data_IF_737530028306
#
_entry.id   IF_737530028306
#
_cell.length_a   1.000
_cell.length_b   1.000
_cell.length_c   1.000
_cell.angle_alpha   90.00
_cell.angle_beta   90.00
_cell.angle_gamma   90.00
#
_symmetry.space_group_name_H-M   'P 1'
#
loop_
_entity.id
_entity.type
_entity.pdbx_description
1 polymer ?
#
# COMPACT_ATOMS: atom_id res chain seq x y z
N UNK A 1 65.08 -4.70 -64.14
CA UNK A 1 63.85 -3.73 -63.47
C UNK A 1 62.52 -4.96 -63.49
N UNK A 2 62.36 -5.75 -62.15
CA UNK A 2 60.39 -6.47 -61.92
C UNK A 2 60.17 -5.74 -60.53
N UNK A 3 59.35 -5.06 -60.00
CA UNK A 3 58.85 -4.27 -58.59
C UNK A 3 57.67 -5.30 -58.28
N UNK A 4 58.32 -6.26 -57.01
CA UNK A 4 57.34 -6.82 -56.59
C UNK A 4 56.31 -5.88 -55.94
N UNK A 5 55.08 -5.89 -56.31
CA UNK A 5 53.95 -5.29 -55.73
C UNK A 5 53.56 -6.05 -54.38
N UNK A 6 53.80 -5.50 -53.33
CA UNK A 6 53.34 -6.16 -52.22
C UNK A 6 52.11 -5.68 -51.74
N UNK A 7 50.94 -6.56 -52.14
CA UNK A 7 49.38 -6.37 -52.24
C UNK A 7 49.13 -6.79 -50.98
N UNK A 8 49.16 -5.97 -50.22
CA UNK A 8 48.33 -6.38 -48.32
C UNK A 8 46.94 -6.93 -48.60
N UNK A 9 47.16 -8.35 -49.00
CA UNK A 9 45.65 -8.80 -49.36
C UNK A 9 44.82 -8.79 -47.57
N UNK A 10 44.14 -7.41 -47.73
CA UNK A 10 43.07 -7.43 -46.21
C UNK A 10 41.93 -8.36 -46.04
N UNK A 11 42.09 -9.20 -45.07
CA UNK A 11 41.07 -10.19 -44.63
C UNK A 11 40.16 -9.66 -44.51
N UNK A 12 38.92 -8.91 -45.06
CA UNK A 12 38.06 -8.29 -44.70
C UNK A 12 36.61 -9.06 -44.24
N UNK A 13 36.90 -10.56 -44.17
CA UNK A 13 36.07 -11.76 -43.28
C UNK A 13 36.29 -11.92 -42.26
N UNK A 14 38.06 -11.52 -41.77
CA UNK A 14 37.98 -11.80 -39.97
C UNK A 14 37.51 -10.90 -39.61
N UNK A 15 37.80 -9.37 -40.05
CA UNK A 15 37.00 -7.81 -39.15
C UNK A 15 35.88 -7.92 -39.29
N UNK A 16 34.71 -8.36 -40.55
CA UNK A 16 33.47 -8.75 -40.36
C UNK A 16 33.31 -9.60 -38.94
N UNK A 17 33.79 -10.87 -38.77
CA UNK A 17 33.47 -11.75 -38.52
C UNK A 17 33.28 -10.91 -36.34
N UNK A 18 34.61 -10.80 -36.28
CA UNK A 18 35.16 -9.91 -34.86
C UNK A 18 34.11 -9.07 -34.37
N UNK A 19 34.00 -7.73 -35.53
CA UNK A 19 32.69 -6.86 -35.86
C UNK A 19 31.38 -8.03 -35.16
N UNK A 20 30.67 -8.80 -36.00
CA UNK A 20 29.99 -9.75 -35.26
C UNK A 20 30.00 -9.92 -34.11
N UNK A 21 31.08 -10.40 -33.24
CA UNK A 21 31.42 -11.03 -32.24
C UNK A 21 31.10 -10.05 -30.79
N UNK A 22 31.41 -8.95 -31.43
CA UNK A 22 31.55 -7.56 -30.31
C UNK A 22 30.36 -7.10 -30.38
N UNK A 23 29.22 -6.76 -31.53
CA UNK A 23 28.41 -6.40 -31.28
C UNK A 23 27.29 -7.15 -30.63
N UNK A 24 27.66 -8.93 -30.67
CA UNK A 24 26.77 -10.03 -30.24
C UNK A 24 26.97 -9.77 -28.58
N UNK A 25 27.97 -9.91 -28.33
CA UNK A 25 28.62 -9.25 -26.64
C UNK A 25 27.99 -8.36 -26.35
N UNK A 26 28.12 -6.60 -26.83
CA UNK A 26 27.06 -5.84 -26.15
C UNK A 26 25.63 -5.81 -26.17
N UNK A 27 25.47 -7.00 -27.28
CA UNK A 27 23.80 -6.58 -27.49
C UNK A 27 23.56 -7.97 -25.68
N UNK A 28 24.31 -8.93 -25.70
CA UNK A 28 23.68 -9.24 -24.13
C UNK A 28 24.29 -8.90 -23.23
N UNK A 29 25.29 -7.86 -22.99
CA UNK A 29 25.35 -6.87 -22.07
C UNK A 29 24.16 -6.30 -21.59
N UNK A 30 23.84 -5.98 -22.70
CA UNK A 30 22.58 -4.32 -22.61
C UNK A 30 21.28 -4.95 -22.47
N UNK A 31 20.78 -6.64 -22.92
CA UNK A 31 19.78 -7.37 -22.63
C UNK A 31 19.95 -7.27 -20.86
N UNK A 32 20.61 -7.97 -20.39
CA UNK A 32 21.07 -8.54 -19.12
C UNK A 32 21.03 -7.33 -18.12
N UNK A 33 21.18 -6.09 -18.95
CA UNK A 33 20.97 -4.71 -17.63
C UNK A 33 19.52 -4.75 -18.28
N UNK A 34 18.85 -4.24 -19.08
CA UNK A 34 17.64 -3.99 -19.29
C UNK A 34 16.62 -5.03 -18.44
N UNK A 35 17.10 -6.25 -18.72
CA UNK A 35 16.24 -7.08 -17.74
C UNK A 35 16.43 -7.38 -16.54
N UNK A 36 17.76 -6.94 -15.33
CA UNK A 36 17.42 -6.18 -14.33
C UNK A 36 16.90 -4.77 -13.93
N UNK A 37 16.91 -3.95 -15.11
CA UNK A 37 16.37 -2.73 -14.84
C UNK A 37 14.61 -3.04 -14.40
N UNK A 38 14.20 -3.53 -15.47
CA UNK A 38 13.05 -3.86 -15.89
C UNK A 38 12.26 -4.71 -15.12
N UNK A 39 13.25 -5.65 -14.37
CA UNK A 39 12.22 -5.95 -12.83
C UNK A 39 12.30 -5.32 -11.71
N UNK A 40 13.31 -4.39 -11.96
CA UNK A 40 13.26 -3.57 -10.49
C UNK A 40 12.19 -2.41 -10.65
N UNK A 41 12.07 -2.22 -12.05
CA UNK A 41 11.35 -1.11 -12.38
C UNK A 41 9.52 -1.47 -11.64
N UNK A 42 9.79 -2.91 -12.59
CA UNK A 42 8.10 -3.82 -12.16
C UNK A 42 8.09 -3.76 -10.68
N UNK A 43 8.73 -3.96 -9.70
CA UNK A 43 8.75 -4.29 -8.14
C UNK A 43 8.07 -2.55 -7.62
N UNK A 44 9.01 -2.22 -7.98
CA UNK A 44 8.81 -0.20 -8.08
C UNK A 44 7.22 0.21 -8.06
N UNK A 45 7.03 -0.30 -9.17
CA UNK A 45 5.70 0.00 -9.90
C UNK A 45 4.72 -0.81 -9.28
N UNK A 46 4.80 -1.51 -8.34
CA UNK A 46 3.95 -2.47 -7.31
C UNK A 46 4.12 -1.68 -6.30
N UNK A 47 3.31 -0.75 -5.71
CA UNK A 47 2.92 0.06 -4.80
C UNK A 47 1.62 -0.22 -4.20
N UNK A 48 1.83 -0.78 -2.47
CA UNK A 48 0.34 -1.06 -1.93
C UNK A 48 0.27 0.26 -1.26
N UNK A 49 -0.76 0.86 -1.26
CA UNK A 49 -1.46 2.11 -0.77
C UNK A 49 -2.36 1.96 0.24
N UNK A 50 -3.04 1.62 1.33
CA UNK A 50 -3.37 2.10 2.37
C UNK A 50 -4.17 2.97 2.25
N UNK A 51 -5.30 3.51 2.43
CA UNK A 51 -6.13 4.58 2.90
C UNK A 51 -7.41 4.16 3.70
N UNK A 52 -7.62 5.44 4.88
CA UNK A 52 -8.78 5.14 5.48
C UNK A 52 -9.72 6.00 5.05
N UNK A 53 -10.98 5.13 4.65
CA UNK A 53 -12.11 5.97 3.94
C UNK A 53 -13.03 6.26 5.28
N UNK A 54 -13.84 7.58 5.38
CA UNK A 54 -14.62 7.98 6.67
C UNK A 54 -15.85 8.14 6.08
N UNK A 55 -16.87 7.28 5.79
CA UNK A 55 -18.51 8.18 5.56
C UNK A 55 -18.69 8.05 6.82
N UNK A 56 -19.79 9.51 6.91
CA UNK A 56 -21.07 9.92 7.45
C UNK A 56 -21.83 10.18 6.80
N UNK A 57 -23.46 8.89 7.22
CA UNK A 57 -24.77 9.32 7.07
C UNK A 57 -25.67 10.35 7.46
N UNK A 58 -26.03 11.33 7.44
CA UNK A 58 -26.93 12.09 8.35
C UNK A 58 -28.18 11.31 8.42
N UNK A 59 -28.56 11.44 9.38
CA UNK A 59 -29.89 10.69 9.92
C UNK A 59 -30.83 11.89 10.57
N UNK A 60 -32.41 11.13 11.18
CA UNK A 60 -33.21 12.30 11.83
C UNK A 60 -32.60 12.85 13.29
N UNK A 61 -33.17 13.77 13.74
CA UNK A 61 -32.99 14.42 14.71
C UNK A 61 -31.35 14.60 15.57
N UNK A 62 -30.67 15.07 13.84
CA UNK A 62 -29.52 15.54 14.14
C UNK A 62 -28.14 14.16 14.48
N UNK A 63 -28.59 12.72 14.21
CA UNK A 63 -27.83 11.70 14.27
C UNK A 63 -26.90 11.65 12.80
N UNK A 64 -25.76 10.77 12.88
CA UNK A 64 -24.98 10.37 12.41
C UNK A 64 -24.56 8.79 12.31
N UNK A 65 -25.18 8.03 11.62
CA UNK A 65 -24.53 6.77 10.83
C UNK A 65 -22.73 6.93 10.78
N UNK A 66 -22.20 6.19 10.97
CA UNK A 66 -20.18 6.34 10.99
C UNK A 66 -20.05 4.98 10.11
N UNK A 67 -19.45 4.90 8.59
CA UNK A 67 -18.87 3.55 8.66
C UNK A 67 -16.98 3.93 8.37
N UNK A 68 -16.30 3.33 8.57
CA UNK A 68 -14.95 3.45 8.29
C UNK A 68 -14.96 2.02 8.17
N UNK A 69 -13.65 2.72 6.78
CA UNK A 69 -12.76 1.39 6.17
C UNK A 69 -11.30 1.49 6.06
N UNK A 70 -10.59 0.64 5.81
CA UNK A 70 -9.34 0.62 5.23
C UNK A 70 -9.89 -0.02 4.28
N UNK A 71 -9.10 0.29 2.60
CA UNK A 71 -9.02 0.01 1.37
C UNK A 71 -7.66 -0.12 1.10
N UNK A 72 -6.79 -0.57 -0.47
CA UNK A 72 -6.71 -0.47 -0.55
C UNK A 72 -6.61 -0.10 -2.04
N UNK A 73 -5.79 1.02 -2.28
CA UNK A 73 -5.53 1.73 -3.28
C UNK A 73 -4.52 2.01 -4.41
N UNK A 74 -3.57 0.93 -4.00
CA UNK A 74 -2.42 0.76 -4.83
C UNK A 74 -2.38 -0.31 -5.83
N UNK A 75 -1.29 -0.24 -6.65
CA UNK A 75 -0.94 -1.41 -7.33
C UNK A 75 -0.96 -2.37 -7.11
N UNK A 76 -0.30 -2.78 -6.07
CA UNK A 76 -0.21 -3.98 -5.33
C UNK A 76 -1.02 -4.59 -3.82
N UNK A 77 -0.81 -5.70 -3.61
CA UNK A 77 -1.52 -6.13 -2.63
C UNK A 77 -0.61 -5.75 -1.18
N UNK A 78 -1.25 -5.77 -0.18
CA UNK A 78 -0.76 -5.39 0.96
C UNK A 78 -0.63 -6.25 1.95
N UNK A 79 0.26 -6.77 2.77
CA UNK A 79 0.74 -7.96 4.05
C UNK A 79 0.41 -6.82 4.75
N UNK A 80 -0.60 -6.63 5.97
CA UNK A 80 -0.85 -5.92 7.10
C UNK A 80 0.33 -6.69 8.33
N UNK A 81 1.57 -6.42 8.56
CA UNK A 81 2.29 -7.04 9.95
C UNK A 81 1.75 -6.08 11.40
N UNK A 82 1.32 -4.97 11.00
CA UNK A 82 1.38 -4.61 13.02
C UNK A 82 0.02 -3.90 12.69
N UNK A 83 -0.90 -3.92 13.67
CA UNK A 83 -1.58 -2.18 13.71
C UNK A 83 -1.78 -1.63 15.48
N UNK A 84 -1.68 -0.82 15.48
CA UNK A 84 -1.57 0.26 16.36
C UNK A 84 -2.91 1.10 16.45
N UNK A 85 -3.89 0.54 17.01
CA UNK A 85 -4.53 1.25 17.12
C UNK A 85 -4.93 1.97 19.03
N UNK A 86 -4.92 3.90 18.26
CA UNK A 86 -4.79 4.25 19.91
C UNK A 86 -6.03 5.21 19.73
N UNK A 87 -6.33 5.42 21.43
CA UNK A 87 -7.43 6.44 21.83
C UNK A 87 -6.73 7.41 22.65
N UNK A 88 -6.33 8.20 22.24
CA UNK A 88 -5.56 9.92 22.89
C UNK A 88 -4.27 8.87 22.89
N UNK A 89 -3.86 8.60 24.05
CA UNK A 89 -2.82 7.95 24.55
C UNK A 89 -2.47 6.30 24.30
N UNK A 90 -3.76 6.28 24.81
CA UNK A 90 -3.91 4.91 25.12
C UNK A 90 -4.14 3.80 23.74
N UNK A 91 -3.09 2.79 23.66
CA UNK A 91 -2.88 1.66 22.89
C UNK A 91 -3.91 0.82 23.28
N UNK A 92 -4.83 0.34 22.22
CA UNK A 92 -6.13 -0.65 22.63
C UNK A 92 -5.86 -1.96 21.57
N UNK A 93 -5.92 -2.96 22.02
CA UNK A 93 -6.23 -4.24 21.01
C UNK A 93 -6.74 -4.83 20.28
N UNK A 94 -8.04 -4.13 20.48
CA UNK A 94 -8.92 -4.46 19.16
C UNK A 94 -9.66 -3.62 18.74
N UNK A 95 -10.28 -2.94 17.79
CA UNK A 95 -10.91 -2.29 16.94
C UNK A 95 -12.28 -1.83 17.33
N UNK A 96 -13.04 -3.11 18.50
CA UNK A 96 -14.31 -3.14 18.79
C UNK A 96 -13.95 -2.48 20.38
N UNK A 97 -12.66 -2.23 20.72
CA UNK A 97 -12.30 -1.60 22.19
C UNK A 97 -12.37 0.14 21.86
N UNK A 98 -12.77 0.39 21.01
CA UNK A 98 -12.75 2.23 20.31
C UNK A 98 -13.72 2.25 20.94
N UNK A 99 -15.02 1.40 20.61
CA UNK A 99 -16.69 1.63 21.52
C UNK A 99 -16.82 1.99 22.60
N UNK A 100 -15.55 1.33 23.13
CA UNK A 100 -15.93 1.46 24.86
C UNK A 100 -15.12 2.74 25.65
N UNK A 101 -14.02 3.67 24.98
CA UNK A 101 -13.77 4.72 25.47
C UNK A 101 -14.24 6.06 25.30
N UNK A 102 -15.54 6.02 24.60
CA UNK A 102 -16.65 7.20 24.22
C UNK A 102 -17.23 7.30 25.58
N UNK A 103 -17.14 8.49 26.23
CA UNK A 103 -17.34 8.71 27.30
C UNK A 103 -19.19 9.67 27.20
N UNK A 104 -18.54 10.45 26.20
CA UNK A 104 -19.98 11.45 26.03
C UNK A 104 -21.09 11.14 26.52
N UNK A 105 -22.13 11.85 26.90
CA UNK A 105 -23.33 11.41 27.34
C UNK A 105 -24.25 10.76 26.23
N UNK A 106 -25.33 9.72 27.55
CA UNK A 106 -26.38 8.99 26.21
C UNK A 106 -25.93 8.03 25.84
N UNK A 107 -24.45 8.09 25.33
CA UNK A 107 -23.63 6.91 24.61
C UNK A 107 -24.46 5.45 25.67
N UNK A 108 -24.69 4.63 24.23
CA UNK A 108 -25.48 3.03 24.61
C UNK A 108 -24.21 2.32 24.66
N UNK A 109 -23.72 1.60 25.68
CA UNK A 109 -22.43 1.02 25.25
C UNK A 109 -22.84 -0.94 25.01
N UNK A 110 -24.02 -0.79 25.34
CA UNK A 110 -24.99 -2.40 24.43
C UNK A 110 -25.62 -1.96 23.16
N UNK A 111 -25.57 -1.00 22.49
CA UNK A 111 -25.88 -0.82 21.72
C UNK A 111 -24.91 -1.73 20.29
N UNK A 112 -25.79 -2.59 19.20
CA UNK A 112 -25.04 -3.25 18.64
C UNK A 112 -23.96 -2.25 17.34
N UNK A 113 -22.48 -2.84 17.31
CA UNK A 113 -21.64 -1.78 16.49
C UNK A 113 -20.57 -2.81 15.72
N UNK A 114 -20.71 -2.24 14.62
CA UNK A 114 -19.51 -3.58 14.22
C UNK A 114 -18.09 -3.47 14.05
N UNK A 115 -17.34 -3.71 14.21
CA UNK A 115 -15.62 -3.84 14.41
C UNK A 115 -15.28 -4.95 13.38
N UNK A 116 -13.80 -4.67 12.99
CA UNK A 116 -13.97 -5.50 12.11
C UNK A 116 -12.28 -5.20 12.45
N UNK A 117 -11.94 -7.45 11.79
CA UNK A 117 -10.32 -6.92 12.00
C UNK A 117 -9.03 -6.64 10.92
N UNK A 118 -8.53 -5.59 11.11
CA UNK A 118 -7.94 -4.60 10.16
C UNK A 118 -6.00 -5.64 9.68
N UNK A 119 -6.38 -6.76 10.84
CA UNK A 119 -4.35 -7.13 10.64
C UNK A 119 -4.67 -7.97 9.97
N UNK A 120 -4.74 -7.79 8.56
CA UNK A 120 -5.21 -9.13 7.27
C UNK A 120 -4.20 -8.44 6.20
N UNK A 121 -3.92 -9.77 5.24
CA UNK A 121 -3.78 -9.21 4.01
C UNK A 121 -4.62 -8.42 3.20
N UNK A 122 -4.45 -7.72 2.26
CA UNK A 122 -5.24 -6.98 1.80
C UNK A 122 -4.73 -6.43 0.30
N UNK A 123 -5.71 -7.64 -0.57
CA UNK A 123 -5.74 -7.80 -1.93
C UNK A 123 -5.94 -6.13 -2.49
N UNK A 124 -5.39 -5.89 -3.81
CA UNK A 124 -5.62 -4.83 -4.88
C UNK A 124 -7.13 -4.11 -4.73
N UNK A 125 -7.80 -3.21 -4.32
CA UNK A 125 -9.11 -2.48 -4.34
C UNK A 125 -10.13 -3.43 -2.93
N UNK A 126 -9.55 -3.94 -2.35
CA UNK A 126 -9.99 -4.91 -1.40
C UNK A 126 -10.15 -3.87 0.13
N UNK A 127 -11.10 -4.03 0.40
CA UNK A 127 -12.45 -2.97 1.58
C UNK A 127 -12.53 -3.96 2.77
N UNK A 128 -11.68 -3.07 4.00
CA UNK A 128 -12.04 -3.88 5.24
C UNK A 128 -12.73 -3.09 6.26
N UNK A 129 -13.72 -3.05 6.98
CA UNK A 129 -14.32 -2.28 8.35
C UNK A 129 -13.90 -2.00 8.89
N UNK A 130 -13.09 -0.96 9.50
CA UNK A 130 -12.61 -0.96 10.84
C UNK A 130 -13.52 -1.11 12.24
N UNK A 131 -14.75 0.13 11.75
CA UNK A 131 -15.51 0.56 12.58
C UNK A 131 -17.55 0.87 12.39
N UNK A 132 -17.61 0.34 12.10
CA UNK A 132 -19.05 0.87 11.77
C UNK A 132 -20.58 1.14 12.94
N UNK A 133 -21.46 1.96 13.08
CA UNK A 133 -22.51 1.89 13.27
C UNK A 133 -23.34 1.14 12.84
N UNK A 134 -24.18 0.21 13.06
CA UNK A 134 -25.52 -0.67 12.57
C UNK A 134 -26.69 0.22 12.65
N UNK A 135 -26.85 -0.11 13.78
CA UNK A 135 -28.40 0.49 14.67
C UNK A 135 -27.97 1.86 15.56
N UNK A 136 -27.04 2.64 15.75
CA UNK A 136 -26.50 2.82 16.75
C UNK A 136 -25.43 4.32 16.09
N UNK A 137 -26.23 5.54 15.67
CA UNK A 137 -26.33 5.92 15.28
C UNK A 137 -25.66 6.96 16.07
N UNK A 138 -24.50 8.24 15.87
CA UNK A 138 -23.82 9.27 16.56
C UNK A 138 -24.79 10.18 16.95
N UNK A 139 -24.34 10.41 17.98
CA UNK A 139 -24.64 12.34 18.27
C UNK A 139 -22.87 13.11 17.82
N UNK A 140 -23.34 14.52 17.01
CA UNK A 140 -22.77 15.29 16.53
C UNK A 140 -21.20 15.14 17.74
N UNK A 141 -21.31 15.21 19.21
CA UNK A 141 -20.57 15.36 20.02
C UNK A 141 -19.80 14.07 20.33
N UNK A 142 -20.77 12.75 20.27
CA UNK A 142 -20.31 11.20 20.37
C UNK A 142 -19.16 11.28 18.99
N UNK A 143 -19.48 11.57 18.02
CA UNK A 143 -18.86 11.82 16.45
C UNK A 143 -17.28 12.53 17.09
N UNK A 144 -17.56 14.02 17.00
CA UNK A 144 -15.64 14.60 17.65
C UNK A 144 -15.47 14.23 18.49
N UNK A 145 -15.96 13.50 19.54
CA UNK A 145 -14.76 12.32 20.39
C UNK A 145 -14.25 11.29 20.35
N UNK A 146 -15.10 10.79 18.97
CA UNK A 146 -14.30 9.38 18.16
C UNK A 146 -13.25 10.69 17.39
N UNK A 147 -13.44 11.36 16.93
CA UNK A 147 -12.39 11.31 15.65
C UNK A 147 -11.16 12.43 16.49
N UNK A 148 -11.55 12.94 17.27
CA UNK A 148 -10.10 13.80 18.05
C UNK A 148 -9.15 12.80 18.81
N UNK A 149 -10.13 11.44 19.10
CA UNK A 149 -9.20 10.71 19.75
C UNK A 149 -8.14 9.85 19.02
N UNK A 150 -8.99 9.41 17.97
CA UNK A 150 -8.79 7.63 17.29
C UNK A 150 -7.80 8.09 16.64
N UNK A 151 -6.61 7.29 16.91
CA UNK A 151 -5.27 7.47 16.02
C UNK A 151 -4.91 5.73 15.61
N UNK A 152 -4.46 5.47 14.24
CA UNK A 152 -4.17 4.22 13.52
C UNK A 152 -3.08 4.29 12.61
N UNK A 153 -2.75 3.49 13.35
CA UNK A 153 -1.09 3.28 13.01
C UNK A 153 -0.80 1.95 12.34
N UNK A 154 -0.35 1.58 10.76
CA UNK A 154 -0.94 0.37 10.17
C UNK A 154 1.12 -0.18 9.67
N UNK A 155 1.73 -0.81 9.75
CA UNK A 155 2.97 -1.19 9.03
C UNK A 155 2.57 -2.00 8.49
N UNK A 156 2.75 -1.97 6.94
CA UNK A 156 2.64 -3.58 6.29
C UNK A 156 3.71 -3.28 5.18
N UNK A 157 3.55 -4.62 4.46
CA UNK A 157 4.58 -4.92 3.20
C UNK A 157 4.19 -5.33 1.94
N UNK A 158 4.68 -4.63 0.70
CA UNK A 158 4.36 -5.24 -0.44
C UNK A 158 4.68 -6.88 -0.64
N UNK A 159 4.38 -7.68 -1.16
CA UNK A 159 4.72 -8.98 -1.94
C UNK A 159 6.02 -8.68 -2.24
N UNK A 160 7.24 -8.02 -2.15
CA UNK A 160 8.58 -7.90 -2.66
C UNK A 160 9.01 -7.24 -1.09
N UNK A 161 8.51 -7.35 -0.12
CA UNK A 161 9.02 -6.94 1.21
C UNK A 161 9.44 -5.87 1.52
N UNK A 162 8.91 -4.69 0.59
CA UNK A 162 9.45 -3.42 0.93
C UNK A 162 8.05 -2.98 1.98
N UNK A 163 9.04 -2.43 3.35
CA UNK A 163 8.18 -1.66 3.76
C UNK A 163 7.48 -0.99 4.38
N UNK A 164 6.01 -0.34 4.71
CA UNK A 164 5.33 0.85 4.47
C UNK A 164 5.19 1.01 6.38
N UNK A 165 4.33 2.33 6.39
CA UNK A 165 4.33 2.73 7.41
C UNK A 165 3.18 3.68 7.35
N UNK A 166 1.72 3.59 7.38
CA UNK A 166 0.53 4.78 7.31
C UNK A 166 0.32 4.83 8.63
N UNK A 167 -0.33 6.40 9.14
CA UNK A 167 -0.79 6.45 9.71
C UNK A 167 -1.96 7.92 9.89
N UNK A 168 -2.91 7.59 10.62
CA UNK A 168 -4.24 8.55 10.31
C UNK A 168 -4.70 9.05 11.83
N UNK A 169 -4.61 10.41 11.63
CA UNK A 169 -5.00 11.38 12.80
C UNK A 169 -6.46 11.66 12.32
N UNK A 170 -7.38 12.24 13.19
CA UNK A 170 -8.60 13.16 12.57
C UNK A 170 -8.54 14.80 13.46
#
# INVERSE_FOLDING_TARGET
MKNKNNERVIHWEKWTALGTVLMAVCAIVTSLWQGHLLKRHNELSIYPHLALEVNTDPLPKGRMALSMYINNQGLGPANVTHVDILWGEKKLNHTADIWKQIKSKNFNKDCRRGSGDINRFYKVEDRQMVIKTVDCPLSAEQMWELMDNIRFKVTYESLYGEAFVQEWAF
#
